data_IF_712656095691
#
_entry.id   IF_712656095691
#
_cell.length_a   1.000
_cell.length_b   1.000
_cell.length_c   1.000
_cell.angle_alpha   90.00
_cell.angle_beta   90.00
_cell.angle_gamma   90.00
#
_symmetry.space_group_name_H-M   'P 1'
#
loop_
_entity.id
_entity.type
_entity.pdbx_description
1 polymer ?
#
# COMPACT_ATOMS: atom_id res chain seq x y z
N UNK A 1 -2.96 10.05 0.53
CA UNK A 1 -2.41 8.73 -0.21
C UNK A 1 -1.26 7.87 -0.33
N UNK A 2 -1.08 6.90 -0.71
CA UNK A 2 0.13 5.95 -0.58
C UNK A 2 0.67 5.44 -1.98
N UNK A 3 2.25 6.15 -2.04
CA UNK A 3 2.66 5.26 -3.22
C UNK A 3 2.75 4.54 -3.34
N UNK A 4 2.56 3.43 -4.12
CA UNK A 4 3.39 1.55 -4.48
C UNK A 4 3.72 1.42 -5.51
N UNK A 5 4.83 1.46 -5.21
CA UNK A 5 6.45 1.23 -6.67
C UNK A 5 6.46 0.04 -6.27
N UNK A 6 6.45 -0.44 -7.87
CA UNK A 6 7.06 -1.82 -7.85
C UNK A 6 8.01 -2.09 -8.79
N UNK A 7 9.35 -2.95 -8.56
CA UNK A 7 10.55 -2.59 -9.00
C UNK A 7 10.82 -0.84 -9.24
N UNK A 8 10.84 -0.56 -8.89
CA UNK A 8 11.23 1.10 -8.44
C UNK A 8 10.36 2.24 -9.37
N UNK A 9 9.07 1.81 -10.33
CA UNK A 9 8.79 2.09 -10.58
C UNK A 9 6.87 2.45 -10.21
N UNK A 10 6.23 3.52 -10.05
CA UNK A 10 5.18 3.72 -9.25
C UNK A 10 4.12 3.03 -9.82
N UNK A 11 3.67 1.84 -9.05
CA UNK A 11 2.56 1.60 -9.59
C UNK A 11 1.09 1.35 -9.28
N UNK A 12 0.86 2.57 -8.30
CA UNK A 12 -0.44 2.83 -8.14
C UNK A 12 -0.04 3.81 -7.06
N UNK A 13 -1.56 4.57 -6.91
CA UNK A 13 -1.60 5.50 -5.46
C UNK A 13 -2.85 5.32 -5.10
N UNK A 14 -2.76 4.85 -3.70
CA UNK A 14 -4.26 3.96 -3.12
C UNK A 14 -4.15 4.82 -1.30
N UNK A 15 -5.75 4.81 -0.91
CA UNK A 15 -5.69 5.47 -0.03
C UNK A 15 -5.77 3.91 1.46
N UNK A 16 -5.42 4.39 2.72
CA UNK A 16 -5.59 3.44 3.72
C UNK A 16 -6.63 2.62 3.26
N UNK A 17 -8.10 3.57 3.00
CA UNK A 17 -9.10 2.46 3.06
C UNK A 17 -8.94 1.59 2.51
N UNK A 18 -8.17 1.81 1.10
CA UNK A 18 -8.12 0.67 -0.09
C UNK A 18 -7.51 -0.49 0.59
N UNK A 19 -6.55 0.02 0.97
CA UNK A 19 -5.50 -1.36 1.67
C UNK A 19 -6.13 -2.46 2.91
N UNK A 20 -7.10 -1.58 3.61
CA UNK A 20 -7.64 -1.94 4.66
C UNK A 20 -8.76 -3.00 3.73
N UNK A 21 -9.58 -2.57 2.66
CA UNK A 21 -10.49 -3.39 1.80
C UNK A 21 -10.23 -4.38 1.82
N UNK A 22 -8.83 -4.80 1.32
CA UNK A 22 -7.90 -5.74 0.96
C UNK A 22 -7.68 -6.81 1.79
N UNK A 23 -6.91 -6.09 3.24
CA UNK A 23 -6.96 -6.67 3.74
C UNK A 23 -8.05 -7.29 4.78
N UNK A 24 -9.18 -7.13 4.18
CA UNK A 24 -10.67 -7.27 5.03
C UNK A 24 -10.73 -8.79 4.08
N UNK A 25 -10.53 -8.47 2.82
CA UNK A 25 -10.85 -9.42 1.83
C UNK A 25 -9.85 -10.87 2.06
N UNK A 26 -8.54 -10.81 2.27
CA UNK A 26 -7.52 -11.74 2.25
C UNK A 26 -7.97 -12.19 3.84
N UNK A 27 -8.22 -11.76 4.95
CA UNK A 27 -8.60 -12.42 6.03
C UNK A 27 -9.90 -13.09 6.16
N UNK A 28 -11.10 -12.74 5.22
CA UNK A 28 -12.47 -13.09 5.28
C UNK A 28 -11.87 -14.73 3.93
N UNK A 29 -10.88 -15.06 3.84
CA UNK A 29 -10.71 -15.94 2.82
C UNK A 29 -9.96 -16.92 3.63
N UNK A 30 -8.95 -16.25 3.89
CA UNK A 30 -7.68 -16.92 4.49
C UNK A 30 -7.32 -17.12 5.96
N UNK A 31 -8.38 -16.47 6.66
CA UNK A 31 -8.18 -16.27 7.99
C UNK A 31 -7.20 -15.52 9.01
N UNK A 32 -7.15 -15.14 9.99
CA UNK A 32 -6.60 -14.15 10.81
C UNK A 32 -5.28 -14.47 10.91
N UNK A 33 -5.18 -16.38 11.14
CA UNK A 33 -3.67 -16.90 11.37
C UNK A 33 -2.78 -16.92 10.05
N UNK A 34 -3.55 -16.46 9.05
CA UNK A 34 -2.65 -16.56 8.09
C UNK A 34 -2.23 -15.02 7.10
N UNK A 35 -2.77 -14.19 7.85
CA UNK A 35 -2.73 -12.54 6.86
C UNK A 35 -1.90 -11.62 7.53
N UNK A 36 -1.12 -11.64 7.45
CA UNK A 36 -0.02 -10.43 8.24
C UNK A 36 -0.73 -9.20 9.12
N UNK A 37 -0.59 -9.04 10.08
CA UNK A 37 -0.88 -7.98 10.96
C UNK A 37 -1.40 -6.79 10.02
N UNK A 38 -2.22 -5.89 9.95
CA UNK A 38 -2.35 -4.47 9.35
C UNK A 38 -1.92 -3.39 10.21
N UNK A 39 -1.94 -2.19 9.91
CA UNK A 39 -1.64 -1.10 10.61
C UNK A 39 -3.05 -1.12 11.36
N UNK A 40 -3.38 -0.34 12.50
CA UNK A 40 -4.58 0.00 13.02
C UNK A 40 -5.27 1.16 12.51
N UNK A 41 -6.26 1.11 12.58
CA UNK A 41 -7.06 2.82 12.63
C UNK A 41 -6.85 3.55 13.71
N UNK A 42 -7.05 4.50 13.55
CA UNK A 42 -6.50 5.76 14.50
C UNK A 42 -8.11 6.44 14.75
N UNK A 43 -9.03 6.32 15.28
CA UNK A 43 -9.81 7.72 15.52
C UNK A 43 -9.60 9.13 15.27
N UNK A 44 -8.57 9.74 15.33
CA UNK A 44 -7.94 10.99 15.97
C UNK A 44 -7.30 11.27 14.11
N UNK A 45 -7.15 12.37 13.82
CA UNK A 45 -6.03 12.87 12.90
C UNK A 45 -3.94 12.89 13.25
N UNK A 46 -3.97 11.86 12.31
CA UNK A 46 -2.60 11.33 12.43
C UNK A 46 -1.65 12.79 12.80
N UNK A 47 -0.63 12.74 13.54
CA UNK A 47 0.56 13.37 13.32
C UNK A 47 1.70 12.84 12.25
N UNK A 48 2.88 13.95 11.60
CA UNK A 48 3.32 13.89 10.51
C UNK A 48 4.15 12.18 10.98
N UNK A 49 4.56 12.32 12.17
CA UNK A 49 5.13 10.85 12.76
C UNK A 49 4.49 9.62 12.15
N UNK A 50 3.64 9.43 12.96
CA UNK A 50 2.50 8.97 13.07
C UNK A 50 1.89 8.23 11.39
N UNK A 51 1.48 9.50 10.38
CA UNK A 51 1.66 8.97 9.58
C UNK A 51 3.06 7.98 8.30
N UNK A 52 4.45 8.67 9.03
CA UNK A 52 5.69 8.19 8.92
C UNK A 52 5.67 6.01 8.79
N UNK A 53 5.07 6.05 9.93
CA UNK A 53 5.13 4.74 10.92
C UNK A 53 4.04 3.59 9.91
N UNK A 54 2.91 4.61 10.16
CA UNK A 54 1.91 3.96 9.21
C UNK A 54 2.14 3.75 7.55
N UNK A 55 3.00 4.60 7.38
CA UNK A 55 3.86 4.28 5.63
C UNK A 55 5.00 3.21 6.12
N UNK A 56 5.51 2.95 6.78
CA UNK A 56 6.44 1.68 7.12
C UNK A 56 5.74 0.41 7.00
N UNK A 57 4.24 0.54 8.22
CA UNK A 57 4.05 -0.70 8.19
C UNK A 57 3.00 -1.16 7.04
N UNK A 58 2.70 -0.43 6.51
CA UNK A 58 2.06 -0.63 5.66
C UNK A 58 2.89 -1.46 4.01
N UNK A 59 3.68 -1.07 3.94
CA UNK A 59 5.04 -1.47 3.53
C UNK A 59 5.15 -3.08 3.66
N UNK A 60 6.02 -2.72 4.76
CA UNK A 60 6.07 -4.10 5.44
C UNK A 60 5.06 -5.36 4.91
N UNK A 61 3.85 -4.56 5.78
CA UNK A 61 1.95 -5.60 4.94
C UNK A 61 2.30 -5.82 3.57
N UNK A 62 2.28 -4.77 2.86
CA UNK A 62 2.37 -5.36 1.45
C UNK A 62 3.57 -6.72 0.90
N UNK A 63 4.37 -6.04 1.09
CA UNK A 63 5.77 -7.39 1.35
C UNK A 63 6.03 -8.73 1.65
N UNK A 64 5.18 -8.45 2.97
CA UNK A 64 5.04 -9.62 3.60
C UNK A 64 3.42 -10.51 2.59
N UNK A 65 2.30 -9.75 2.68
CA UNK A 65 1.58 -10.40 1.42
C UNK A 65 2.13 -11.13 -0.09
N UNK A 66 3.05 -9.89 -0.51
CA UNK A 66 3.72 -10.51 -1.58
C UNK A 66 4.42 -12.04 -1.45
N UNK A 67 4.97 -11.66 -0.53
CA UNK A 67 6.50 -12.77 -0.30
C UNK A 67 6.02 -14.34 0.11
N UNK A 68 4.79 -14.24 0.65
CA UNK A 68 3.70 -15.76 0.69
C UNK A 68 3.66 -15.98 -0.63
N UNK A 69 3.37 -17.54 -0.24
CA UNK A 69 3.31 -18.15 -1.56
C UNK A 69 2.06 -18.34 -1.80
N UNK A 70 0.90 -18.35 -0.72
CA UNK A 70 -0.81 -18.63 -0.86
C UNK A 70 -1.03 -16.88 -1.30
N UNK A 71 -0.84 -16.36 -0.39
CA UNK A 71 -1.80 -14.81 -0.35
C UNK A 71 -0.93 -13.74 -1.66
N UNK A 72 0.91 -13.85 -1.98
CA UNK A 72 1.25 -13.34 -2.75
C UNK A 72 0.78 -13.60 -4.83
N UNK A 73 0.06 -15.20 -4.49
CA UNK A 73 -0.79 -15.89 -5.68
C UNK A 73 -2.03 -15.89 -5.54
N UNK A 74 -2.71 -15.28 -4.82
CA UNK A 74 -4.09 -15.25 -4.50
C UNK A 74 -4.45 -14.55 -6.06
N UNK A 75 -6.14 -14.63 -6.34
CA UNK A 75 -6.74 -13.97 -7.28
C UNK A 75 -7.15 -12.56 -6.66
N UNK A 76 -7.51 -12.68 -5.22
CA UNK A 76 -7.42 -11.68 -4.51
C UNK A 76 -6.97 -10.42 -4.60
N UNK A 77 -5.42 -10.65 -4.11
CA UNK A 77 -4.36 -9.50 -3.87
C UNK A 77 -4.26 -9.26 -5.83
N UNK A 78 -3.71 -10.51 -6.40
CA UNK A 78 -3.38 -9.71 -7.91
C UNK A 78 -4.09 -9.10 -8.59
N UNK A 79 -5.77 -9.23 -8.74
CA UNK A 79 -6.53 -8.59 -8.63
C UNK A 79 -6.19 -6.89 -8.45
N UNK A 80 -6.69 -6.54 -7.06
CA UNK A 80 -6.65 -5.72 -6.59
C UNK A 80 -4.96 -4.67 -6.84
N UNK A 81 -4.12 -5.50 -7.02
CA UNK A 81 -3.37 -5.06 -7.86
C UNK A 81 -3.42 -4.17 -9.23
N UNK A 82 -3.73 -5.65 -10.12
CA UNK A 82 -4.37 -5.27 -11.48
C UNK A 82 -5.22 -3.56 -11.67
N UNK A 83 -6.24 -3.67 -10.67
CA UNK A 83 -7.46 -2.64 -10.94
C UNK A 83 -6.59 -1.53 -10.46
N UNK A 84 -5.45 -1.73 -9.44
CA UNK A 84 -5.07 -0.24 -8.76
C UNK A 84 -4.04 0.29 -9.64
N UNK A 85 -3.62 -0.28 -10.61
CA UNK A 85 -2.82 0.16 -11.61
C UNK A 85 -2.57 1.11 -12.50
N UNK A 86 -1.72 2.25 -12.59
CA UNK A 86 -1.69 3.77 -13.65
C UNK A 86 -0.87 3.40 -14.41
N UNK A 87 -0.21 2.66 -14.95
CA UNK A 87 1.00 2.28 -16.04
C UNK A 87 1.10 1.02 -15.92
N UNK A 88 1.22 0.03 -17.18
CA UNK A 88 1.19 -1.42 -17.97
C UNK A 88 2.13 -2.10 -16.68
N UNK A 89 1.71 -3.77 -17.18
CA UNK A 89 2.61 -4.81 -15.88
C UNK A 89 3.65 -5.04 -15.95
N UNK A 90 4.91 -4.91 -14.73
CA UNK A 90 5.57 -6.41 -14.84
C UNK A 90 5.57 -6.69 -13.36
N UNK A 91 5.75 -7.90 -12.81
CA UNK A 91 5.80 -8.18 -11.41
C UNK A 91 7.00 -8.32 -10.94
N UNK A 92 6.64 -7.25 -9.97
CA UNK A 92 7.89 -7.80 -8.83
C UNK A 92 7.99 -6.60 -7.59
N UNK A 93 8.79 -6.20 -7.00
CA UNK A 93 9.25 -5.86 -5.35
C UNK A 93 8.36 -4.64 -5.03
N UNK A 94 8.02 -4.46 -4.32
CA UNK A 94 6.63 -3.49 -3.60
C UNK A 94 7.60 -2.36 -2.95
N UNK A 95 7.51 -1.45 -2.81
CA UNK A 95 7.72 -0.17 -2.44
C UNK A 95 7.00 1.01 -1.99
N UNK A 96 6.63 1.67 -0.81
CA UNK A 96 5.40 2.53 -0.58
C UNK A 96 6.42 4.42 -0.32
N UNK A 97 6.04 4.93 -1.11
CA UNK A 97 6.75 6.38 -1.02
C UNK A 97 5.92 7.59 -0.71
N UNK A 98 5.84 9.21 -0.07
CA UNK A 98 5.10 9.70 0.33
C UNK A 98 4.69 10.33 -0.92
N UNK A 99 3.96 11.33 -1.32
CA UNK A 99 3.55 12.67 -1.96
C UNK A 99 4.18 13.69 -1.64
N UNK A 100 4.98 13.70 -1.68
CA UNK A 100 5.80 15.65 -1.66
C UNK A 100 4.99 16.21 -2.63
N UNK A 101 3.89 17.21 -2.30
CA UNK A 101 3.51 18.27 -2.99
C UNK A 101 4.61 19.75 -3.69
N UNK A 102 5.58 19.28 -4.78
CA UNK A 102 6.17 20.89 -4.73
C UNK A 102 5.61 21.98 -4.48
N UNK A 103 6.14 22.17 -3.42
CA UNK A 103 6.09 23.93 -3.07
C UNK A 103 6.59 24.87 -4.53
N UNK A 104 5.31 25.33 -5.07
CA UNK A 104 6.02 26.68 -5.95
C UNK A 104 6.21 27.61 -5.66
N UNK A 105 7.28 27.69 -5.87
CA UNK A 105 8.45 28.91 -4.94
C UNK A 105 7.61 30.10 -5.78
N UNK A 106 6.49 30.64 -5.47
CA UNK A 106 6.32 31.85 -5.82
C UNK A 106 7.54 33.07 -6.60
N UNK A 107 7.91 32.84 -8.07
CA UNK A 107 9.02 34.09 -8.38
C UNK A 107 8.65 35.16 -8.38
N UNK A 108 9.70 36.03 -6.89
CA UNK A 108 9.69 37.36 -7.25
C UNK A 108 10.42 37.96 -8.55
N UNK A 109 9.63 38.67 -8.99
CA UNK A 109 10.48 40.08 -10.45
C UNK A 109 9.04 40.81 -10.47
#
# INVERSE_FOLDING_TARGET
AYNIHVNGVLHCRVRYSQLFGLHEQLRKEYGNNVVPLFPPKKLFSLTSSEVEQRREQLEKYMQAVRQDPLLGSSEIFNSFLRRSQQVSSVPARIHITRLTRPRVLMGQR
#
